data_IF_400811955446
#
_entry.id   IF_400811955446
#
_cell.length_a   1.000
_cell.length_b   1.000
_cell.length_c   1.000
_cell.angle_alpha   90.00
_cell.angle_beta   90.00
_cell.angle_gamma   90.00
#
_symmetry.space_group_name_H-M   'P 1'
#
loop_
_entity.id
_entity.type
_entity.pdbx_description
1 polymer ?
#
# COMPACT_ATOMS: atom_id res chain seq x y z
N UNK A 1 5.20 30.25 -21.63
CA UNK A 1 6.13 31.58 -21.09
C UNK A 1 6.19 32.73 -21.95
N UNK A 2 5.10 33.41 -21.52
CA UNK A 2 4.95 34.93 -22.65
C UNK A 2 6.21 36.13 -22.29
N UNK A 3 6.07 37.30 -23.14
CA UNK A 3 7.09 37.86 -23.22
C UNK A 3 7.17 38.93 -22.15
N UNK A 4 5.91 39.13 -21.78
CA UNK A 4 5.27 40.47 -20.69
C UNK A 4 5.71 39.32 -19.45
N UNK A 5 5.73 38.30 -19.18
CA UNK A 5 5.88 37.84 -17.68
C UNK A 5 7.50 37.48 -17.72
N UNK A 6 8.51 37.84 -19.04
CA UNK A 6 9.84 37.97 -18.37
C UNK A 6 9.79 39.24 -18.07
N UNK A 7 9.80 40.30 -18.71
CA UNK A 7 9.52 41.57 -18.46
C UNK A 7 9.20 42.09 -17.12
N UNK A 8 8.34 41.74 -16.49
CA UNK A 8 7.80 41.76 -15.36
C UNK A 8 8.91 41.06 -14.24
N UNK A 9 9.32 40.04 -14.72
CA UNK A 9 10.29 39.59 -13.73
C UNK A 9 11.65 40.12 -13.71
N UNK A 10 11.89 41.14 -14.36
CA UNK A 10 13.34 41.90 -14.50
C UNK A 10 13.33 43.09 -13.20
N UNK A 11 11.45 44.06 -13.32
CA UNK A 11 11.05 44.41 -12.53
C UNK A 11 11.09 44.22 -10.81
N UNK A 12 10.73 43.64 -10.86
CA UNK A 12 10.36 43.20 -9.10
C UNK A 12 11.55 41.96 -8.54
N UNK A 13 12.37 42.71 -8.52
CA UNK A 13 14.29 41.66 -7.68
C UNK A 13 13.78 41.44 -6.29
N UNK A 14 14.44 40.07 -6.70
CA UNK A 14 14.26 39.04 -5.12
C UNK A 14 14.10 37.60 -4.99
N UNK A 15 14.30 37.12 -4.04
CA UNK A 15 14.52 35.22 -3.80
C UNK A 15 13.08 35.01 -3.83
N UNK A 16 12.62 34.02 -4.48
CA UNK A 16 10.99 33.86 -3.76
C UNK A 16 11.28 32.90 -2.65
N UNK A 17 10.58 33.51 -1.61
CA UNK A 17 9.84 32.85 -0.18
C UNK A 17 8.75 31.78 -0.21
N UNK A 18 7.68 32.07 -1.42
CA UNK A 18 6.68 31.76 -1.22
C UNK A 18 6.63 30.29 -2.08
N UNK A 19 7.09 29.86 -2.85
CA UNK A 19 7.49 28.49 -3.55
C UNK A 19 7.96 27.35 -2.74
N UNK A 20 7.53 26.18 -2.85
CA UNK A 20 8.23 25.14 -2.05
C UNK A 20 9.93 24.83 -2.24
N UNK A 21 10.80 24.58 -1.43
CA UNK A 21 12.44 24.36 -1.72
C UNK A 21 12.35 23.31 -2.26
N UNK A 22 13.00 23.08 -3.43
CA UNK A 22 13.64 22.04 -4.09
C UNK A 22 14.43 21.32 -4.52
N UNK A 23 15.26 20.33 -4.71
CA UNK A 23 16.44 19.97 -5.25
C UNK A 23 17.05 20.79 -6.74
N UNK A 24 16.61 21.83 -7.12
CA UNK A 24 16.93 22.49 -8.11
C UNK A 24 17.25 23.89 -7.85
N UNK A 25 17.23 24.11 -6.73
CA UNK A 25 17.32 25.68 -6.13
C UNK A 25 18.72 25.31 -4.78
N UNK A 26 19.12 26.49 -4.19
CA UNK A 26 20.53 26.50 -3.14
C UNK A 26 22.23 25.71 -3.92
N UNK A 27 22.63 25.95 -3.16
CA UNK A 27 23.90 25.06 -3.68
C UNK A 27 24.39 23.62 -3.63
N UNK A 28 25.43 23.16 -4.20
CA UNK A 28 25.85 21.63 -4.43
C UNK A 28 25.23 20.62 -3.83
N UNK A 29 25.64 21.41 -2.54
CA UNK A 29 25.53 20.26 -1.27
C UNK A 29 24.06 20.20 -0.93
N UNK A 30 22.97 20.75 -1.28
CA UNK A 30 21.80 20.92 -1.12
C UNK A 30 20.95 19.66 -1.55
N UNK A 31 21.03 18.37 -1.49
CA UNK A 31 20.84 17.46 -2.35
C UNK A 31 19.19 16.60 -1.54
N UNK A 32 18.18 17.73 -1.97
CA UNK A 32 16.78 17.15 -1.05
C UNK A 32 16.08 15.83 -1.52
N UNK A 33 16.42 15.58 -2.58
CA UNK A 33 15.59 14.58 -3.24
C UNK A 33 14.06 15.06 -3.67
N UNK A 34 13.44 13.70 -4.64
CA UNK A 34 12.21 13.83 -5.16
C UNK A 34 11.31 13.05 -4.52
N UNK A 35 11.59 12.31 -3.29
CA UNK A 35 10.35 11.65 -3.10
C UNK A 35 10.56 9.95 -3.39
N UNK A 36 11.76 9.96 -3.73
CA UNK A 36 12.37 8.22 -4.25
C UNK A 36 12.38 7.46 -2.74
N UNK A 37 12.31 6.64 -2.77
CA UNK A 37 13.01 6.01 -1.54
C UNK A 37 14.00 4.78 -2.03
N UNK A 38 14.62 4.77 -1.28
CA UNK A 38 15.84 4.25 -1.14
C UNK A 38 16.00 2.88 -1.23
N UNK A 39 16.67 2.39 -2.61
CA UNK A 39 16.92 1.23 -2.63
C UNK A 39 17.88 0.19 -1.84
N UNK A 40 18.83 0.51 -1.17
CA UNK A 40 19.98 0.41 -0.62
C UNK A 40 20.86 1.86 0.24
N UNK A 41 22.12 1.47 0.58
CA UNK A 41 23.00 2.20 1.33
C UNK A 41 24.04 2.46 0.69
N UNK A 42 24.78 3.43 1.63
CA UNK A 42 26.11 4.38 0.49
C UNK A 42 27.09 3.54 1.78
N UNK A 43 28.58 3.04 1.64
CA UNK A 43 29.41 2.88 2.09
C UNK A 43 29.95 3.79 2.28
N UNK A 44 31.52 3.56 3.80
CA UNK A 44 32.26 4.64 3.76
C UNK A 44 32.84 5.40 2.59
N UNK A 45 33.12 4.21 1.62
CA UNK A 45 33.54 5.06 0.39
C UNK A 45 32.94 5.37 -0.21
N UNK A 46 31.74 6.28 -0.16
CA UNK A 46 30.57 6.42 -0.62
C UNK A 46 29.97 5.45 -2.17
N UNK A 47 30.51 4.31 -2.20
CA UNK A 47 29.97 3.74 -3.03
C UNK A 47 28.66 3.22 -2.72
N UNK A 48 27.52 3.33 -3.56
CA UNK A 48 26.14 2.96 -3.40
C UNK A 48 26.09 1.21 -3.77
N UNK A 49 25.66 0.69 -2.30
CA UNK A 49 25.42 -0.93 -2.52
C UNK A 49 24.21 -1.12 -2.52
N UNK A 50 23.22 -1.52 -3.77
CA UNK A 50 21.99 -2.29 -3.90
C UNK A 50 21.51 -3.07 -3.34
N UNK A 51 20.73 -3.26 -2.20
CA UNK A 51 20.07 -4.45 -1.76
C UNK A 51 18.87 -4.88 -2.08
N UNK A 52 19.08 -6.24 -2.34
CA UNK A 52 17.84 -6.60 -3.42
C UNK A 52 16.57 -7.13 -2.82
N UNK A 53 16.43 -7.31 -1.60
CA UNK A 53 15.61 -7.34 -0.81
C UNK A 53 14.51 -6.30 -0.22
N UNK A 54 15.39 -4.67 -0.65
CA UNK A 54 15.01 -3.74 -0.62
C UNK A 54 14.25 -3.13 -2.51
N UNK A 55 14.56 -4.02 -2.99
CA UNK A 55 14.03 -3.65 -4.53
C UNK A 55 12.14 -4.28 -4.42
N UNK A 56 11.30 -3.57 -4.75
CA UNK A 56 10.67 -4.18 -4.94
C UNK A 56 10.11 -5.01 -5.98
N UNK A 57 9.31 -6.04 -5.83
CA UNK A 57 9.25 -7.25 -6.99
C UNK A 57 7.76 -6.88 -7.00
N UNK A 58 7.45 -7.31 -8.69
CA UNK A 58 6.21 -7.00 -9.05
C UNK A 58 5.67 -8.55 -9.67
N UNK A 59 4.88 -8.62 -8.40
CA UNK A 59 4.14 -10.25 -8.83
C UNK A 59 2.69 -9.58 -10.03
N UNK A 60 3.06 -10.20 -10.95
CA UNK A 60 1.86 -10.01 -12.21
C UNK A 60 1.87 -11.34 -12.44
N UNK A 61 0.45 -11.86 -12.26
CA UNK A 61 -0.20 -13.47 -12.75
C UNK A 61 -0.40 -13.19 -14.26
N UNK A 62 -0.32 -14.52 -14.43
CA UNK A 62 -1.12 -14.93 -16.46
C UNK A 62 -2.60 -14.26 -16.16
N UNK A 63 -2.76 -13.67 -17.60
CA UNK A 63 -3.94 -13.38 -17.51
C UNK A 63 -4.64 -14.35 -19.19
N UNK A 64 -4.03 -15.12 -19.43
CA UNK A 64 -4.29 -16.03 -20.76
C UNK A 64 -5.67 -16.90 -20.18
N UNK A 65 -6.69 -16.26 -20.94
CA UNK A 65 -8.49 -16.93 -20.78
C UNK A 65 -8.75 -16.15 -19.73
N UNK A 66 -8.71 -15.08 -19.67
CA UNK A 66 -9.27 -14.49 -18.09
C UNK A 66 -10.24 -13.62 -19.06
N UNK A 67 -11.88 -13.68 -18.29
CA UNK A 67 -12.88 -13.27 -18.63
C UNK A 67 -12.86 -11.99 -18.18
N UNK A 68 -12.23 -11.10 -17.30
CA UNK A 68 -13.13 -10.09 -16.95
C UNK A 68 -12.13 -8.58 -17.73
N UNK A 69 -12.96 -7.96 -18.20
CA UNK A 69 -12.47 -6.68 -18.91
C UNK A 69 -12.40 -5.34 -18.07
N UNK A 70 -11.26 -4.34 -18.49
CA UNK A 70 -11.35 -3.01 -18.05
C UNK A 70 -12.91 -2.38 -17.58
N UNK A 71 -14.14 -2.64 -18.61
CA UNK A 71 -15.35 -1.93 -18.90
C UNK A 71 -16.65 -3.69 -18.94
N UNK A 72 -17.72 -2.79 -17.92
CA UNK A 72 -18.73 -3.61 -17.67
C UNK A 72 -20.04 -3.03 -18.85
N UNK A 73 -20.56 -3.65 -19.23
CA UNK A 73 -22.06 -3.41 -19.79
C UNK A 73 -22.99 -2.69 -19.02
N UNK A 74 -23.52 -1.59 -19.87
CA UNK A 74 -24.67 -0.83 -19.40
C UNK A 74 -25.70 -1.53 -19.19
N UNK A 75 -26.09 -2.93 -19.48
CA UNK A 75 -27.40 -3.83 -19.52
C UNK A 75 -26.91 -4.44 -18.29
N UNK A 76 -25.83 -4.79 -17.28
CA UNK A 76 -25.51 -4.76 -15.74
C UNK A 76 -27.03 -4.19 -14.83
N UNK A 77 -27.57 -5.28 -14.14
CA UNK A 77 -28.62 -4.65 -12.78
C UNK A 77 -27.32 -3.55 -12.09
N UNK A 78 -28.12 -2.41 -11.36
CA UNK A 78 -27.48 -2.08 -10.43
C UNK A 78 -26.88 -2.80 -9.11
N UNK A 79 -26.08 -2.62 -8.85
CA UNK A 79 -25.81 -3.40 -7.72
C UNK A 79 -26.05 -2.83 -6.35
N UNK A 80 -26.68 -3.41 -5.63
CA UNK A 80 -27.35 -3.25 -4.16
C UNK A 80 -26.36 -3.91 -3.08
N UNK A 81 -25.74 -4.52 -3.24
CA UNK A 81 -24.76 -4.90 -1.99
C UNK A 81 -24.17 -3.97 -0.83
N UNK A 82 -24.37 -4.17 0.54
CA UNK A 82 -24.30 -3.03 1.00
C UNK A 82 -22.41 -3.72 1.64
N UNK A 83 -21.52 -2.70 2.27
CA UNK A 83 -20.24 -2.46 2.28
C UNK A 83 -20.60 -3.82 3.19
N UNK A 84 -19.19 -4.68 3.33
CA UNK A 84 -18.77 -5.97 3.77
C UNK A 84 -18.37 -5.17 5.41
N UNK A 85 -18.64 -6.03 6.51
CA UNK A 85 -18.51 -5.74 7.55
C UNK A 85 -17.89 -7.06 8.39
N UNK A 86 -17.09 -6.93 9.57
CA UNK A 86 -16.55 -8.06 9.93
C UNK A 86 -17.51 -9.12 10.63
N UNK A 87 -18.93 -8.24 11.53
CA UNK A 87 -19.90 -9.26 11.45
C UNK A 87 -20.28 -10.29 10.59
N UNK A 88 -20.63 -9.51 9.41
CA UNK A 88 -20.61 -10.33 7.89
C UNK A 88 -19.83 -11.86 7.54
N UNK A 89 -18.52 -11.24 7.71
CA UNK A 89 -17.62 -12.14 7.16
C UNK A 89 -17.06 -13.41 8.15
N UNK A 90 -17.16 -12.70 9.48
CA UNK A 90 -17.59 -13.80 11.04
C UNK A 90 -18.99 -14.76 10.52
N UNK A 91 -20.16 -14.33 9.90
CA UNK A 91 -21.26 -15.02 9.90
C UNK A 91 -21.51 -16.00 8.92
N UNK A 92 -20.91 -15.27 8.01
CA UNK A 92 -20.32 -16.26 6.50
C UNK A 92 -19.76 -17.47 6.52
N UNK A 93 -18.34 -17.09 7.46
CA UNK A 93 -17.23 -17.80 7.22
C UNK A 93 -16.79 -18.67 8.28
N UNK A 94 -17.55 -18.36 9.79
CA UNK A 94 -16.59 -19.14 10.81
C UNK A 94 -17.89 -19.74 11.45
N UNK A 95 -18.87 -18.91 11.23
CA UNK A 95 -20.17 -19.42 12.48
C UNK A 95 -20.46 -20.68 11.71
N UNK A 96 -20.59 -20.84 10.80
CA UNK A 96 -21.11 -21.93 10.40
C UNK A 96 -20.10 -23.27 10.71
N UNK A 97 -18.90 -23.12 10.89
CA UNK A 97 -18.26 -24.53 11.96
C UNK A 97 -18.23 -24.57 12.91
N UNK A 98 -18.70 -23.14 13.64
CA UNK A 98 -18.47 -23.09 15.22
C UNK A 98 -19.81 -23.95 15.39
N UNK A 99 -20.77 -23.71 14.64
CA UNK A 99 -22.25 -24.21 15.26
C UNK A 99 -22.44 -25.67 14.52
N UNK A 100 -21.10 -26.39 13.82
CA UNK A 100 -21.34 -27.83 13.92
C UNK A 100 -20.80 -28.12 14.91
N UNK A 101 -19.48 -27.71 15.58
CA UNK A 101 -18.89 -28.37 16.58
C UNK A 101 -19.67 -28.24 17.59
N UNK A 102 -20.33 -27.36 18.24
CA UNK A 102 -21.08 -26.91 19.30
C UNK A 102 -22.35 -28.12 18.92
N UNK A 103 -23.00 -28.09 18.25
CA UNK A 103 -23.69 -29.17 17.94
C UNK A 103 -23.54 -30.59 18.07
N UNK A 104 -22.22 -31.03 18.05
CA UNK A 104 -21.67 -31.93 17.78
C UNK A 104 -20.87 -32.55 19.54
N UNK A 105 -21.40 -31.02 20.34
CA UNK A 105 -20.47 -31.17 21.69
C UNK A 105 -18.78 -31.33 21.65
N UNK A 106 -18.04 -30.80 20.53
CA UNK A 106 -17.22 -30.75 20.27
C UNK A 106 -15.92 -29.44 20.81
N UNK A 107 -16.98 -28.35 20.49
CA UNK A 107 -16.38 -26.96 20.81
C UNK A 107 -16.09 -27.19 22.24
N UNK A 108 -14.43 -26.46 22.22
CA UNK A 108 -13.74 -25.84 23.41
C UNK A 108 -13.00 -24.52 23.07
N UNK A 109 -13.41 -23.58 24.57
CA UNK A 109 -13.33 -22.13 24.19
C UNK A 109 -11.66 -21.85 23.98
N UNK A 110 -11.21 -23.04 24.69
CA UNK A 110 -9.44 -22.64 24.49
C UNK A 110 -9.02 -22.80 23.05
N UNK A 111 -9.20 -23.38 21.86
CA UNK A 111 -9.01 -24.13 20.86
C UNK A 111 -9.77 -22.97 19.56
N UNK A 112 -9.33 -21.87 20.13
CA UNK A 112 -10.18 -20.86 18.81
C UNK A 112 -9.13 -20.86 17.57
N UNK A 113 -8.23 -21.29 17.85
CA UNK A 113 -6.96 -21.37 16.52
C UNK A 113 -7.00 -22.84 15.78
N UNK A 114 -7.89 -23.26 15.69
CA UNK A 114 -8.65 -24.28 15.21
C UNK A 114 -9.73 -23.83 13.79
N UNK A 115 -10.49 -22.56 14.45
CA UNK A 115 -11.30 -21.65 13.27
C UNK A 115 -10.71 -20.74 13.16
N UNK A 116 -9.22 -20.74 12.80
CA UNK A 116 -8.68 -19.44 12.38
C UNK A 116 -8.06 -18.14 13.52
N UNK A 117 -8.53 -18.31 14.87
CA UNK A 117 -8.34 -16.91 15.58
C UNK A 117 -7.08 -16.73 15.85
N UNK A 118 -6.17 -16.08 15.36
CA UNK A 118 -5.00 -15.63 15.45
C UNK A 118 -3.87 -14.93 16.83
N UNK A 119 -4.03 -14.93 18.03
CA UNK A 119 -4.06 -14.52 19.22
C UNK A 119 -2.71 -13.34 19.33
N UNK A 120 -1.87 -13.71 18.56
CA UNK A 120 -0.39 -12.89 18.53
C UNK A 120 -0.17 -12.71 16.92
N UNK A 121 0.23 -11.61 16.63
CA UNK A 121 0.49 -11.55 15.09
C UNK A 121 2.26 -11.11 14.92
N UNK A 122 3.09 -11.64 16.18
CA UNK A 122 4.67 -11.83 16.12
C UNK A 122 4.68 -13.19 15.83
N UNK A 123 5.99 -13.47 14.86
CA UNK A 123 6.39 -14.53 14.23
C UNK A 123 5.88 -14.77 12.69
N UNK A 124 4.73 -13.88 12.44
CA UNK A 124 4.08 -13.70 11.26
C UNK A 124 4.67 -13.17 10.01
N UNK A 125 4.69 -13.87 8.66
CA UNK A 125 5.37 -13.01 7.82
C UNK A 125 4.50 -12.13 7.37
N UNK A 126 3.23 -11.84 7.08
CA UNK A 126 2.43 -10.94 6.76
C UNK A 126 1.53 -10.79 8.29
N UNK A 127 2.05 -9.17 8.85
CA UNK A 127 1.51 -8.91 9.77
C UNK A 127 0.50 -7.87 9.58
N UNK A 128 -0.71 -8.27 10.57
CA UNK A 128 -1.84 -7.21 10.32
C UNK A 128 -1.72 -5.79 10.97
N UNK A 129 -1.16 -5.75 12.18
CA UNK A 129 -1.22 -4.54 12.81
C UNK A 129 0.41 -4.92 13.78
N UNK A 130 1.52 -3.50 13.84
CA UNK A 130 1.60 -3.11 12.61
C UNK A 130 1.48 -3.33 11.46
N UNK A 131 1.27 -3.14 10.05
CA UNK A 131 1.05 -3.52 9.29
C UNK A 131 2.55 -3.40 8.35
N UNK A 132 3.30 -4.80 7.70
CA UNK A 132 4.48 -4.80 7.83
C UNK A 132 4.47 -5.18 5.79
N UNK A 133 3.43 -5.06 5.24
CA UNK A 133 3.50 -5.42 3.76
C UNK A 133 2.77 -4.61 2.93
N UNK A 134 3.16 -4.28 1.60
CA UNK A 134 2.79 -3.08 0.34
C UNK A 134 1.56 -4.08 0.02
N UNK A 135 0.94 -2.12 -0.86
CA UNK A 135 -0.75 -2.76 -1.48
C UNK A 135 -0.31 -2.81 -2.94
#
# INVERSE_FOLDING_TARGET
MGLLAQLARGLVRGADRMSPFTSKRGPRSHNKGRGAKRLGVLTANKKFLLVKEMVPQFVVPDLAGFKLKPYVSYRAPEGSEPPLTAKQLFSEVVAPRIEKDVKEGAFDPNDLQKYGFEPTQEGKLFQLFPKNYVR
#
